data_IF_887448332872
#
_entry.id   IF_887448332872
#
_cell.length_a   1.000
_cell.length_b   1.000
_cell.length_c   1.000
_cell.angle_alpha   90.00
_cell.angle_beta   90.00
_cell.angle_gamma   90.00
#
_symmetry.space_group_name_H-M   'P 1'
#
loop_
_entity.id
_entity.type
_entity.pdbx_description
1 polymer ?
#
# COMPACT_ATOMS: atom_id res chain seq x y z
N UNK A 1 -0.08 3.33 -11.66
CA UNK A 1 0.69 4.95 -10.90
C UNK A 1 2.51 4.05 -10.75
N UNK A 2 2.36 2.75 -10.74
CA UNK A 2 3.95 2.41 -11.02
C UNK A 2 4.57 2.80 -12.51
N UNK A 3 4.02 3.00 -13.15
CA UNK A 3 4.47 3.97 -14.44
C UNK A 3 4.59 5.18 -14.98
N UNK A 4 4.33 5.97 -14.08
CA UNK A 4 4.42 7.58 -13.66
C UNK A 4 6.15 7.57 -13.49
N UNK A 5 6.63 8.87 -14.16
CA UNK A 5 8.11 9.15 -13.47
C UNK A 5 7.82 9.89 -12.51
N UNK A 6 8.97 10.43 -11.67
CA UNK A 6 8.97 10.93 -10.17
C UNK A 6 8.67 12.64 -10.51
N UNK A 7 8.23 12.94 -9.17
CA UNK A 7 7.76 14.21 -9.31
C UNK A 7 9.16 15.08 -9.31
N UNK A 8 9.07 16.08 -10.06
CA UNK A 8 9.76 17.04 -10.26
C UNK A 8 10.92 17.54 -8.76
N UNK A 9 9.97 18.15 -7.35
CA UNK A 9 10.34 18.61 -6.45
C UNK A 9 11.14 17.18 -5.62
N UNK A 10 11.03 15.93 -5.86
CA UNK A 10 11.18 14.44 -5.86
C UNK A 10 12.61 14.33 -6.42
N UNK A 11 13.11 14.97 -7.53
CA UNK A 11 14.55 14.90 -8.05
C UNK A 11 15.10 15.90 -7.43
N UNK A 12 14.11 17.34 -7.13
CA UNK A 12 14.93 18.21 -6.84
C UNK A 12 15.79 17.81 -5.51
N UNK A 13 14.95 17.21 -4.30
CA UNK A 13 15.50 16.87 -3.40
C UNK A 13 16.79 15.66 -3.36
N UNK A 14 16.47 14.64 -4.41
CA UNK A 14 17.85 14.00 -4.64
C UNK A 14 18.67 14.49 -5.34
N UNK A 15 19.09 15.55 -6.02
CA UNK A 15 20.30 16.61 -6.36
C UNK A 15 20.73 17.35 -5.38
N UNK A 16 20.04 17.70 -4.62
CA UNK A 16 20.35 18.26 -3.51
C UNK A 16 21.25 17.29 -2.17
N UNK A 17 20.71 16.33 -2.46
CA UNK A 17 21.57 15.20 -1.20
C UNK A 17 22.17 14.83 -1.96
N UNK A 18 22.97 14.79 -3.44
CA UNK A 18 24.05 14.60 -4.13
C UNK A 18 25.13 15.28 -3.71
N UNK A 19 25.60 15.78 -2.63
CA UNK A 19 26.18 16.90 -2.73
C UNK A 19 27.38 16.22 -1.57
N UNK A 20 28.75 16.15 -1.58
CA UNK A 20 29.72 16.22 -0.45
C UNK A 20 29.42 14.64 -0.54
N UNK A 21 30.30 14.04 0.61
CA UNK A 21 29.99 12.66 1.77
C UNK A 21 29.21 13.14 2.82
N UNK A 22 28.63 11.75 2.98
CA UNK A 22 27.67 11.56 4.40
C UNK A 22 27.82 10.44 4.84
N UNK A 23 27.80 10.23 6.22
CA UNK A 23 27.83 8.60 6.75
C UNK A 23 26.53 7.95 6.14
N UNK A 24 26.67 6.47 5.79
CA UNK A 24 26.00 5.65 4.87
C UNK A 24 25.04 5.03 6.20
N UNK A 25 24.64 4.09 5.53
CA UNK A 25 23.32 2.95 6.50
C UNK A 25 22.35 3.95 7.14
N UNK A 26 22.22 5.24 7.10
CA UNK A 26 21.34 5.77 8.32
C UNK A 26 21.95 7.39 9.06
N UNK A 27 23.01 6.91 9.26
CA UNK A 27 23.86 7.49 10.03
C UNK A 27 23.73 9.10 9.46
N UNK A 28 23.11 9.79 8.37
CA UNK A 28 23.25 10.74 7.97
C UNK A 28 22.15 11.85 8.01
N UNK A 29 22.32 13.26 8.26
CA UNK A 29 21.42 14.60 8.56
C UNK A 29 19.99 14.25 7.67
N UNK A 30 20.10 13.64 6.52
CA UNK A 30 18.97 13.67 6.04
C UNK A 30 17.66 12.45 6.37
N UNK A 31 18.57 11.39 6.58
CA UNK A 31 17.74 10.19 7.33
C UNK A 31 17.23 10.72 8.83
N UNK A 32 17.57 11.38 9.10
CA UNK A 32 17.69 11.74 10.83
C UNK A 32 16.38 12.90 10.43
N UNK A 33 16.35 14.15 9.51
CA UNK A 33 15.05 14.87 9.37
C UNK A 33 13.90 14.30 8.96
N UNK A 34 14.46 12.76 7.67
CA UNK A 34 12.92 11.87 7.16
C UNK A 34 12.08 11.12 8.62
N UNK A 35 13.28 10.69 9.36
CA UNK A 35 12.36 10.27 10.67
C UNK A 35 11.72 11.30 11.52
N UNK A 36 12.27 12.70 11.35
CA UNK A 36 11.78 13.84 11.77
C UNK A 36 10.01 13.93 11.89
N UNK A 37 10.20 14.23 10.09
CA UNK A 37 9.00 14.50 9.31
C UNK A 37 7.79 13.01 9.54
N UNK A 38 8.06 11.42 10.02
CA UNK A 38 7.45 10.54 10.39
C UNK A 38 6.50 11.07 11.88
N UNK A 39 7.45 11.31 12.37
CA UNK A 39 7.50 11.59 14.16
C UNK A 39 5.94 13.13 14.51
N UNK A 40 6.15 13.71 12.94
CA UNK A 40 5.66 14.86 12.94
C UNK A 40 4.04 14.49 12.59
N UNK A 41 3.70 13.32 12.19
CA UNK A 41 2.93 12.32 11.15
C UNK A 41 1.92 11.38 12.57
N UNK A 42 2.38 11.03 12.85
CA UNK A 42 2.57 9.94 14.02
C UNK A 42 2.90 10.26 15.38
N UNK A 43 3.41 11.13 15.99
CA UNK A 43 3.40 11.25 17.23
C UNK A 43 5.44 10.60 17.36
N UNK A 44 6.23 10.86 18.57
CA UNK A 44 7.40 11.37 18.77
C UNK A 44 7.81 9.40 18.91
N UNK A 45 6.71 9.32 19.27
CA UNK A 45 6.71 7.06 19.95
C UNK A 45 6.90 6.46 18.58
N UNK A 46 7.17 6.80 17.90
CA UNK A 46 7.03 6.06 16.49
C UNK A 46 8.69 5.80 16.15
N UNK A 47 8.67 4.48 15.76
CA UNK A 47 10.48 4.52 15.00
C UNK A 47 10.02 3.67 13.31
N UNK A 48 10.90 4.32 12.63
CA UNK A 48 11.04 4.03 11.22
C UNK A 48 12.32 3.70 10.36
N UNK A 49 11.66 2.72 9.67
CA UNK A 49 13.03 2.08 9.02
C UNK A 49 13.06 1.99 7.62
N UNK A 50 13.78 3.16 7.04
CA UNK A 50 13.55 3.36 5.12
C UNK A 50 14.05 1.92 4.71
N UNK A 51 13.63 1.61 3.46
CA UNK A 51 13.74 0.30 2.28
C UNK A 51 13.65 0.98 1.42
N UNK A 52 14.10 0.22 0.41
CA UNK A 52 14.18 0.63 -1.05
C UNK A 52 12.92 0.05 -1.88
N UNK A 53 11.96 -1.11 -1.17
CA UNK A 53 11.25 -2.07 -2.04
C UNK A 53 9.82 -2.12 -1.00
N UNK A 54 8.79 -2.17 -1.20
CA UNK A 54 7.58 -2.41 -0.84
C UNK A 54 7.09 -3.77 0.04
N UNK A 55 7.64 -4.94 -1.19
CA UNK A 55 7.55 -6.11 -0.70
C UNK A 55 8.48 -6.18 0.28
N UNK A 56 10.05 -5.84 0.17
CA UNK A 56 10.75 -5.72 1.58
C UNK A 56 10.05 -5.05 3.10
N UNK A 57 9.36 -3.90 2.30
CA UNK A 57 8.56 -3.13 3.68
C UNK A 57 7.94 -4.48 4.62
N UNK A 58 7.02 -5.05 3.68
CA UNK A 58 5.74 -5.77 4.18
C UNK A 58 7.09 -7.51 4.87
N UNK A 59 7.48 -8.22 3.98
CA UNK A 59 8.51 -9.14 4.67
C UNK A 59 8.97 -8.87 5.74
N UNK A 60 9.91 -7.58 6.25
CA UNK A 60 10.78 -6.91 7.49
C UNK A 60 9.11 -7.22 8.64
N UNK A 61 8.36 -6.68 8.19
CA UNK A 61 7.10 -6.27 8.98
C UNK A 61 6.88 -7.65 9.81
N UNK A 62 6.18 -8.35 9.25
CA UNK A 62 5.57 -9.66 9.31
C UNK A 62 7.07 -11.04 10.16
N UNK A 63 8.52 -10.78 9.35
CA UNK A 63 9.33 -11.50 9.93
C UNK A 63 9.88 -10.92 11.31
N UNK A 64 9.50 -9.77 12.19
CA UNK A 64 9.20 -9.23 12.76
C UNK A 64 8.19 -9.66 13.94
N UNK A 65 7.07 -9.74 13.42
CA UNK A 65 6.13 -9.85 14.37
C UNK A 65 5.31 -11.22 14.82
N UNK A 66 5.76 -12.27 13.98
CA UNK A 66 5.71 -13.68 13.98
C UNK A 66 6.61 -14.72 13.80
N UNK A 67 6.29 -15.85 14.14
CA UNK A 67 6.95 -17.07 13.58
C UNK A 67 6.65 -17.88 12.46
N UNK A 68 7.52 -19.02 12.21
CA UNK A 68 7.47 -19.80 10.95
C UNK A 68 6.05 -20.42 11.06
N UNK A 69 5.60 -21.12 12.45
CA UNK A 69 4.48 -22.04 12.78
C UNK A 69 3.58 -20.84 12.79
N UNK A 70 3.43 -19.52 12.53
CA UNK A 70 2.05 -18.81 12.96
C UNK A 70 1.17 -18.63 11.26
N UNK A 71 0.35 -18.21 11.24
CA UNK A 71 -0.66 -17.86 9.42
C UNK A 71 -0.62 -16.39 9.77
N UNK A 72 -0.62 -15.80 8.77
CA UNK A 72 -1.40 -14.13 8.23
C UNK A 72 -2.50 -14.46 7.89
N UNK A 73 -3.35 -13.54 8.32
CA UNK A 73 -5.35 -14.16 7.83
C UNK A 73 -4.41 -12.53 6.91
N UNK A 74 -5.25 -12.19 5.85
CA UNK A 74 -5.28 -11.59 5.01
C UNK A 74 -6.58 -11.67 3.67
N UNK A 75 -7.21 -10.61 3.08
CA UNK A 75 -7.71 -10.48 1.96
C UNK A 75 -7.08 -11.62 0.70
N UNK A 76 -8.11 -12.45 0.70
CA UNK A 76 -8.03 -13.18 -0.67
C UNK A 76 -7.17 -12.63 -2.03
N UNK A 77 -7.34 -11.17 -2.22
CA UNK A 77 -7.18 -10.57 -3.01
C UNK A 77 -5.59 -9.59 -2.94
N UNK A 78 -4.86 -10.00 -1.51
CA UNK A 78 -3.97 -9.47 -0.33
C UNK A 78 -2.85 -9.52 -1.89
N UNK A 79 -2.11 -8.13 -1.93
CA UNK A 79 -0.64 -8.24 -2.62
C UNK A 79 0.22 -9.36 -2.21
N UNK A 80 0.41 -8.94 -1.14
CA UNK A 80 1.40 -10.35 -0.08
C UNK A 80 1.25 -11.52 -0.18
N UNK A 81 -0.38 -12.19 -1.07
CA UNK A 81 -0.23 -13.08 -0.90
C UNK A 81 -0.34 -13.49 -2.49
N UNK A 82 -0.80 -13.01 -3.40
CA UNK A 82 -1.41 -13.04 -4.81
C UNK A 82 -0.28 -12.69 -5.97
N UNK A 83 0.70 -11.45 -5.12
CA UNK A 83 1.46 -10.61 -5.97
C UNK A 83 2.75 -10.39 -5.96
N UNK A 84 3.31 -11.57 -4.68
CA UNK A 84 4.67 -11.66 -4.22
C UNK A 84 5.39 -12.39 -4.75
N UNK A 85 4.92 -13.23 -5.47
CA UNK A 85 5.88 -14.87 -5.50
C UNK A 85 6.20 -15.64 -4.23
N UNK A 86 5.57 -15.41 -2.84
CA UNK A 86 5.70 -16.45 -2.30
C UNK A 86 6.80 -15.50 -1.64
N UNK A 87 7.10 -14.23 -1.75
CA UNK A 87 8.25 -14.12 -0.27
C UNK A 87 8.23 -13.83 0.73
N UNK A 88 6.74 -13.51 0.98
CA UNK A 88 6.59 -13.83 2.59
C UNK A 88 6.78 -15.22 3.06
N UNK A 89 6.00 -16.55 2.39
CA UNK A 89 5.95 -17.85 3.08
C UNK A 89 8.12 -18.14 2.90
N UNK A 90 8.51 -17.78 1.97
CA UNK A 90 9.77 -18.19 1.70
C UNK A 90 10.74 -17.44 2.66
N UNK A 91 10.68 -16.30 3.27
CA UNK A 91 11.65 -15.56 3.75
C UNK A 91 11.34 -15.46 5.62
N UNK A 92 10.04 -15.52 5.32
CA UNK A 92 9.47 -15.51 6.80
C UNK A 92 8.90 -16.80 7.55
N UNK A 93 8.51 -18.01 6.55
CA UNK A 93 8.37 -19.34 6.54
C UNK A 93 6.90 -19.63 7.16
N UNK A 94 6.02 -18.49 6.88
CA UNK A 94 4.92 -18.87 7.84
C UNK A 94 3.77 -19.39 6.48
N UNK A 95 2.51 -19.36 7.11
CA UNK A 95 1.65 -19.55 5.97
C UNK A 95 0.84 -18.64 6.01
N UNK A 96 0.29 -18.28 4.56
CA UNK A 96 -0.56 -17.27 3.95
C UNK A 96 -1.82 -17.80 4.20
N UNK A 97 -2.81 -17.42 5.10
CA UNK A 97 -4.15 -17.50 4.85
C UNK A 97 -5.10 -16.89 4.32
N UNK A 98 -5.86 -16.71 3.21
CA UNK A 98 -6.66 -15.98 2.62
C UNK A 98 -7.98 -16.11 2.73
N UNK A 99 -8.77 -14.82 3.10
CA UNK A 99 -10.14 -14.99 4.15
C UNK A 99 -10.62 -13.94 2.88
N UNK A 100 -12.00 -14.63 2.28
CA UNK A 100 -12.91 -14.47 1.60
C UNK A 100 -13.46 -12.42 1.35
N UNK A 101 -13.07 -11.91 0.86
CA UNK A 101 -13.55 -10.46 0.69
C UNK A 101 -14.39 -10.21 -0.34
N UNK A 102 -14.80 -9.04 -0.17
CA UNK A 102 -15.95 -7.88 -0.69
C UNK A 102 -15.51 -6.61 -1.42
N UNK A 103 -15.11 -6.24 -2.30
CA UNK A 103 -14.27 -5.50 -2.61
C UNK A 103 -12.96 -5.38 -2.07
N UNK A 104 -12.20 -6.10 -2.02
CA UNK A 104 -10.92 -6.47 -1.41
C UNK A 104 -10.98 -6.50 0.56
N UNK A 105 -12.28 -6.39 1.35
CA UNK A 105 -12.05 -6.11 2.45
C UNK A 105 -12.71 -7.69 3.05
N UNK A 106 -11.85 -7.54 3.64
CA UNK A 106 -12.46 -8.56 4.81
C UNK A 106 -13.18 -7.57 6.14
N UNK A 107 -13.94 -8.67 6.57
CA UNK A 107 -14.70 -7.87 7.98
C UNK A 107 -14.72 -8.68 9.26
N UNK A 108 -14.55 -8.29 10.55
CA UNK A 108 -14.15 -8.67 11.63
C UNK A 108 -15.32 -10.08 11.60
N UNK A 109 -16.11 -10.02 11.31
CA UNK A 109 -16.82 -11.40 11.22
C UNK A 109 -16.62 -12.51 10.61
N UNK A 110 -16.10 -12.07 9.15
CA UNK A 110 -15.15 -12.79 8.48
C UNK A 110 -13.83 -13.32 9.10
N UNK A 111 -12.83 -12.24 9.67
CA UNK A 111 -12.22 -12.56 10.30
C UNK A 111 -12.25 -13.75 11.53
N UNK A 112 -13.32 -13.65 12.25
CA UNK A 112 -13.77 -14.07 13.80
C UNK A 112 -13.67 -15.98 12.93
N UNK A 113 -13.97 -15.91 12.15
CA UNK A 113 -14.35 -17.24 11.21
C UNK A 113 -13.44 -18.62 11.52
N UNK A 114 -12.04 -17.82 11.31
CA UNK A 114 -10.76 -18.44 10.86
C UNK A 114 -9.93 -18.38 12.48
N UNK A 115 -10.54 -18.50 13.72
CA UNK A 115 -9.91 -18.03 14.68
C UNK A 115 -10.24 -19.42 16.07
N UNK A 116 -10.99 -20.49 15.16
CA UNK A 116 -11.38 -21.32 16.08
C UNK A 116 -10.47 -22.54 16.10
N UNK A 117 -9.58 -22.81 15.43
CA UNK A 117 -8.95 -23.81 15.64
C UNK A 117 -7.31 -23.35 16.69
N UNK A 118 -7.42 -22.07 17.03
CA UNK A 118 -6.44 -21.56 17.90
C UNK A 118 -5.87 -22.64 19.16
N UNK A 119 -4.54 -22.67 19.34
CA UNK A 119 -3.97 -23.75 20.55
C UNK A 119 -4.31 -25.16 19.85
N UNK A 120 -4.63 -25.55 18.28
CA UNK A 120 -4.45 -26.59 18.41
C UNK A 120 -3.24 -26.94 17.69
N UNK A 121 -2.40 -28.03 18.50
CA UNK A 121 -0.62 -28.33 17.40
C UNK A 121 -1.16 -28.87 16.13
N UNK A 122 -2.26 -28.86 15.91
CA UNK A 122 -1.80 -29.81 14.22
C UNK A 122 -2.26 -28.45 13.22
N UNK A 123 -2.94 -27.46 13.37
CA UNK A 123 -2.73 -26.10 12.81
C UNK A 123 -1.63 -25.43 13.06
N UNK A 124 -1.30 -24.50 11.83
CA UNK A 124 -0.85 -23.12 11.74
C UNK A 124 -1.66 -21.98 13.32
N UNK A 125 -1.08 -21.40 13.40
CA UNK A 125 -1.47 -20.38 14.81
C UNK A 125 -1.93 -18.93 14.14
N UNK A 126 -2.78 -18.91 13.79
CA UNK A 126 -3.19 -17.13 13.47
C UNK A 126 -2.21 -16.11 14.36
N UNK A 127 -1.22 -15.67 13.81
CA UNK A 127 -0.44 -14.55 14.83
C UNK A 127 -0.73 -12.73 13.81
N UNK A 128 -1.08 -12.70 13.08
CA UNK A 128 -0.98 -11.73 12.53
C UNK A 128 -2.29 -11.28 11.64
N UNK A 129 -3.33 -10.29 11.28
CA UNK A 129 -3.74 -9.92 10.57
C UNK A 129 -3.04 -8.78 9.66
N UNK A 130 -3.23 -9.21 8.70
CA UNK A 130 -2.69 -7.91 7.12
C UNK A 130 -3.62 -7.21 6.29
N UNK A 131 -3.91 -6.02 7.08
CA UNK A 131 -4.71 -5.40 6.07
C UNK A 131 -4.11 -4.63 4.86
N UNK A 132 -4.81 -4.28 3.79
CA UNK A 132 -4.36 -3.33 2.52
C UNK A 132 -5.10 -1.88 2.93
N UNK A 133 -4.40 -1.13 3.18
CA UNK A 133 -5.06 0.54 2.73
C UNK A 133 -4.34 1.37 1.75
N UNK A 134 -5.10 1.95 0.55
CA UNK A 134 -6.29 1.62 0.32
C UNK A 134 -6.19 -0.17 -0.57
N UNK A 135 -7.13 -0.78 -0.70
CA UNK A 135 -6.97 -2.26 -1.51
C UNK A 135 -6.68 -2.26 -2.59
N UNK A 136 -6.59 -3.71 -2.54
CA UNK A 136 -5.92 -3.82 -4.33
C UNK A 136 -6.37 -2.89 -5.39
N UNK A 137 -8.31 -3.30 -4.90
CA UNK A 137 -8.91 -2.93 -5.98
C UNK A 137 -9.38 -1.75 -5.94
N UNK A 138 -8.39 -0.56 -5.19
CA UNK A 138 -8.80 0.66 -4.70
C UNK A 138 -9.67 1.34 -3.81
N UNK A 139 -10.74 0.55 -3.30
CA UNK A 139 -11.37 0.41 -2.48
C UNK A 139 -10.48 0.91 -0.80
N UNK A 140 -11.46 1.69 0.18
CA UNK A 140 -10.90 2.01 1.57
C UNK A 140 -11.65 2.00 2.26
N UNK A 141 -10.85 1.04 3.32
CA UNK A 141 -11.57 0.82 4.42
C UNK A 141 -11.90 1.81 5.67
N UNK A 142 -13.15 1.90 6.49
CA UNK A 142 -13.76 3.19 7.36
C UNK A 142 -12.44 2.92 8.57
N UNK A 143 -12.35 4.28 9.02
CA UNK A 143 -11.75 3.91 10.63
C UNK A 143 -12.39 2.97 11.87
N UNK A 144 -13.87 3.26 11.15
CA UNK A 144 -14.65 1.93 12.25
C UNK A 144 -14.58 0.45 11.81
N UNK A 145 -14.62 0.19 10.16
CA UNK A 145 -14.12 -1.08 9.74
C UNK A 145 -12.68 -1.91 10.08
N UNK A 146 -11.90 -0.78 10.30
CA UNK A 146 -10.04 -0.85 10.59
C UNK A 146 -10.30 -1.29 12.35
N UNK A 147 -11.02 -0.26 13.02
CA UNK A 147 -11.11 -0.57 14.36
C UNK A 147 -11.84 -2.30 15.11
N UNK A 148 -13.24 -2.47 14.28
CA UNK A 148 -13.67 -3.57 14.53
C UNK A 148 -12.42 -4.40 14.41
N UNK A 149 -11.56 -4.97 13.21
CA UNK A 149 -10.71 -5.88 12.65
C UNK A 149 -9.76 -5.71 13.80
N UNK A 150 -8.91 -4.72 14.62
CA UNK A 150 -8.18 -4.43 15.37
C UNK A 150 -8.53 -5.14 16.32
N UNK A 151 -9.90 -4.85 16.70
CA UNK A 151 -10.80 -4.96 18.38
C UNK A 151 -10.49 -6.59 18.64
N UNK A 152 -10.93 -7.18 17.27
CA UNK A 152 -11.32 -8.50 17.01
C UNK A 152 -9.79 -9.12 16.81
N UNK A 153 -8.79 -9.11 16.68
CA UNK A 153 -7.59 -9.51 16.59
C UNK A 153 -6.69 -9.11 18.06
N UNK A 154 -6.78 -8.04 18.23
CA UNK A 154 -5.95 -7.82 19.47
C UNK A 154 -7.18 -8.84 20.84
N UNK A 155 -8.36 -8.99 20.89
CA UNK A 155 -8.69 -9.75 21.74
C UNK A 155 -8.33 -11.26 21.83
N UNK A 156 -7.78 -11.43 20.06
CA UNK A 156 -7.43 -13.02 20.27
C UNK A 156 -5.85 -13.22 19.96
N UNK A 157 -5.16 -11.88 20.72
CA UNK A 157 -3.49 -12.19 21.13
C UNK A 157 -2.83 -12.15 19.20
N UNK A 158 -3.45 -11.65 18.44
CA UNK A 158 -3.12 -11.53 17.17
C UNK A 158 -2.24 -10.01 17.14
N UNK A 159 -1.44 -9.65 16.50
CA UNK A 159 -1.26 -8.22 15.83
C UNK A 159 -1.73 -8.00 14.08
N UNK A 160 -1.82 -6.40 14.05
CA UNK A 160 -2.16 -5.95 12.84
C UNK A 160 -1.17 -5.62 12.03
N UNK A 161 -1.13 -5.72 10.69
CA UNK A 161 -0.12 -5.45 10.02
C UNK A 161 -1.10 -4.28 9.07
N UNK A 162 -0.26 -3.28 8.84
CA UNK A 162 -0.96 -2.33 7.58
C UNK A 162 -0.29 -2.06 5.99
N UNK A 163 -0.29 -2.65 4.99
CA UNK A 163 0.05 -2.09 3.94
C UNK A 163 -0.38 -1.21 3.98
N UNK A 164 0.56 -0.11 3.75
CA UNK A 164 0.42 1.50 2.81
C UNK A 164 1.21 1.75 1.90
N UNK A 165 0.86 1.15 1.02
CA UNK A 165 1.38 0.99 -0.81
C UNK A 165 1.05 2.43 -1.54
N UNK A 166 -0.30 2.46 -0.86
CA UNK A 166 -1.53 3.55 -1.29
C UNK A 166 -1.76 4.51 -0.17
N UNK A 167 -1.33 4.54 0.77
CA UNK A 167 -1.81 4.98 2.05
C UNK A 167 -2.57 6.77 2.09
N UNK A 168 -1.59 7.14 0.97
CA UNK A 168 -1.85 8.50 0.74
C UNK A 168 -3.01 8.52 0.20
N UNK A 169 -3.53 7.49 -0.76
CA UNK A 169 -4.59 7.73 -1.27
C UNK A 169 -5.46 7.53 -0.60
N UNK A 170 -5.83 6.64 0.61
CA UNK A 170 -6.18 6.36 1.25
C UNK A 170 -6.76 7.88 2.79
N UNK A 171 -5.65 8.28 3.07
CA UNK A 171 -5.97 9.46 3.49
C UNK A 171 -6.64 10.66 2.96
N UNK A 172 -6.26 10.71 1.81
CA UNK A 172 -7.49 11.82 1.02
C UNK A 172 -8.57 11.36 0.59
N UNK A 173 -8.75 9.64 0.48
CA UNK A 173 -10.43 9.61 0.63
C UNK A 173 -11.18 9.29 1.71
N UNK A 174 -10.45 9.55 2.78
CA UNK A 174 -10.86 9.63 4.16
C UNK A 174 -10.96 10.80 4.77
N UNK A 175 -10.40 12.22 4.08
CA UNK A 175 -10.53 13.09 4.59
C UNK A 175 -9.87 13.62 5.86
N UNK A 176 -9.36 12.46 6.53
CA UNK A 176 -8.55 11.92 8.18
C UNK A 176 -7.08 12.05 8.39
N UNK A 177 -6.53 12.64 9.51
CA UNK A 177 -4.76 12.78 9.36
C UNK A 177 -5.13 10.55 9.05
N UNK A 178 -3.90 10.26 8.71
CA UNK A 178 -3.03 9.26 8.98
C UNK A 178 -2.97 8.47 9.94
N UNK A 179 -2.78 9.05 10.87
CA UNK A 179 -2.92 9.08 12.45
C UNK A 179 -3.47 8.16 12.65
N UNK A 180 -5.32 8.72 12.78
CA UNK A 180 -6.63 8.78 13.38
C UNK A 180 -7.08 7.03 12.96
N UNK A 181 -6.51 6.90 11.17
CA UNK A 181 -7.00 5.12 11.02
C UNK A 181 -5.90 4.53 10.77
N UNK A 182 -4.92 4.44 11.34
CA UNK A 182 -3.93 3.69 11.89
C UNK A 182 -3.50 3.22 12.68
N UNK A 183 -2.07 4.45 13.46
CA UNK A 183 -1.50 3.75 14.97
C UNK A 183 -2.90 4.33 16.00
N UNK A 184 -4.06 4.85 16.19
CA UNK A 184 -4.76 5.53 17.03
C UNK A 184 -5.86 4.66 17.32
N UNK A 185 -5.89 3.53 16.50
CA UNK A 185 -6.99 2.18 16.13
C UNK A 185 -6.14 0.88 16.52
N UNK A 186 -4.61 1.32 16.69
CA UNK A 186 -4.03 0.01 17.50
C UNK A 186 -3.26 -0.85 16.12
N UNK A 187 -3.30 -0.29 15.27
CA UNK A 187 -2.47 -1.12 14.54
C UNK A 187 -0.82 -1.33 14.46
N UNK A 188 -0.22 -2.51 14.86
CA UNK A 188 0.81 -2.56 15.25
C UNK A 188 2.27 -2.11 14.48
N UNK A 189 2.28 -2.44 12.83
CA UNK A 189 3.54 -1.63 12.50
C UNK A 189 2.78 -1.34 10.62
N UNK A 190 2.97 -0.50 10.05
CA UNK A 190 3.14 -0.46 8.76
C UNK A 190 4.02 -0.42 7.68
N UNK A 191 4.04 -1.05 6.60
CA UNK A 191 4.55 -0.31 5.27
C UNK A 191 3.75 0.96 4.80
N UNK A 192 5.02 2.13 4.62
CA UNK A 192 4.41 3.60 4.08
C UNK A 192 4.91 3.68 3.29
N UNK A 193 4.28 3.62 2.02
CA UNK A 193 4.60 3.74 0.15
C UNK A 193 4.59 5.44 0.06
N UNK A 194 5.74 5.07 -1.15
CA UNK A 194 6.50 6.93 -1.47
C UNK A 194 6.12 6.42 -3.20
N UNK A 195 6.53 5.28 -3.28
CA UNK A 195 7.23 5.54 -4.88
C UNK A 195 5.94 5.62 -5.75
N UNK A 196 4.87 4.69 -5.46
CA UNK A 196 3.55 4.77 -6.12
C UNK A 196 2.92 6.37 -6.42
N UNK A 197 3.66 7.37 -5.94
CA UNK A 197 2.86 8.67 -5.13
C UNK A 197 4.00 9.78 -5.94
N UNK A 198 4.83 9.43 -6.56
CA UNK A 198 5.45 10.38 -7.20
C UNK A 198 7.31 10.55 -6.89
N UNK A 199 7.54 8.99 -5.94
CA UNK A 199 8.85 9.00 -5.54
C UNK A 199 9.51 8.33 -6.64
N UNK A 200 11.08 7.99 -6.73
CA UNK A 200 11.43 7.54 -7.38
C UNK A 200 11.78 6.13 -6.97
N UNK A 201 11.95 5.70 -5.98
CA UNK A 201 12.27 4.32 -5.11
C UNK A 201 12.28 4.73 -3.56
N UNK A 202 11.24 4.50 -2.67
CA UNK A 202 11.69 4.56 -1.27
C UNK A 202 10.12 4.35 -0.65
N UNK A 203 10.43 3.13 0.14
CA UNK A 203 9.14 2.64 1.14
C UNK A 203 9.39 2.50 2.40
N UNK A 204 9.06 2.79 3.67
CA UNK A 204 9.54 2.45 5.13
C UNK A 204 8.70 1.55 5.91
N UNK A 205 8.96 0.76 6.89
CA UNK A 205 8.40 0.81 7.66
C UNK A 205 8.54 1.01 9.02
N UNK A 206 6.60 1.72 9.09
CA UNK A 206 6.79 2.47 10.31
C UNK A 206 6.31 1.93 11.36
N UNK A 207 6.65 1.27 12.85
CA UNK A 207 6.82 0.56 14.47
C UNK A 207 6.13 1.55 15.02
N UNK A 208 4.53 1.22 15.32
CA UNK A 208 4.10 1.85 16.39
C UNK A 208 4.25 0.67 17.90
N UNK A 209 4.57 -0.27 17.66
CA UNK A 209 3.94 -1.08 18.50
C UNK A 209 5.58 -1.69 18.85
N UNK A 210 6.20 -0.68 20.34
CA UNK A 210 7.92 -0.61 20.53
C UNK A 210 8.00 -2.03 20.64
N UNK A 211 7.36 -2.81 21.38
CA UNK A 211 7.80 -4.35 21.56
C UNK A 211 8.85 -4.64 20.00
N UNK A 212 8.63 -4.53 18.92
CA UNK A 212 8.57 -4.58 17.53
C UNK A 212 10.33 -3.92 17.15
N UNK A 213 10.35 -3.34 17.75
CA UNK A 213 12.10 -2.05 17.72
C UNK A 213 13.34 -3.08 18.06
N UNK A 214 13.03 -3.50 19.06
CA UNK A 214 14.39 -4.45 19.11
C UNK A 214 15.23 -4.87 18.11
N UNK A 215 16.25 -5.26 17.39
CA UNK A 215 16.88 -5.86 16.89
C UNK A 215 16.37 -5.76 14.96
N UNK A 216 15.34 -4.65 14.91
CA UNK A 216 14.86 -4.21 13.93
C UNK A 216 16.01 -3.94 12.71
N UNK A 217 16.85 -3.04 13.40
CA UNK A 217 18.06 -2.95 12.68
C UNK A 217 19.00 -4.08 11.71
N UNK A 218 19.06 -5.17 12.75
CA UNK A 218 19.85 -6.42 12.45
C UNK A 218 19.14 -6.92 11.49
N UNK A 219 17.83 -6.94 11.61
CA UNK A 219 16.41 -7.92 11.00
C UNK A 219 16.71 -6.80 9.27
N UNK A 220 16.86 -5.64 9.48
CA UNK A 220 16.40 -4.95 8.22
C UNK A 220 17.90 -5.34 7.07
N UNK A 221 18.72 -5.33 7.51
CA UNK A 221 20.33 -5.81 7.44
C UNK A 221 20.34 -7.00 6.69
N UNK A 222 19.79 -8.48 7.70
CA UNK A 222 19.54 -9.61 7.00
C UNK A 222 19.13 -10.16 5.76
N UNK A 223 17.51 -9.01 5.89
CA UNK A 223 17.02 -9.18 4.76
C UNK A 223 16.91 -8.62 3.28
N UNK A 224 18.52 -7.93 3.46
CA UNK A 224 19.05 -6.78 1.86
C UNK A 224 17.97 -5.77 2.05
N UNK A 225 17.56 -5.32 3.07
CA UNK A 225 16.74 -3.97 2.91
C UNK A 225 17.53 -2.24 3.59
N UNK A 226 18.79 -2.53 3.89
CA UNK A 226 19.89 -1.67 4.42
C UNK A 226 20.36 -1.08 3.19
N UNK A 227 20.12 0.00 2.99
CA UNK A 227 20.70 0.88 1.48
C UNK A 227 21.92 1.24 2.17
N UNK A 228 22.61 1.14 1.54
CA UNK A 228 24.46 1.79 1.90
C UNK A 228 24.15 3.40 1.97
N UNK A 229 23.27 3.45 1.25
CA UNK A 229 23.34 5.58 0.88
C UNK A 229 22.15 5.90 1.02
N UNK A 230 21.46 5.74 2.09
CA UNK A 230 20.12 5.69 2.92
C UNK A 230 19.58 7.16 2.43
N UNK A 231 20.86 8.61 2.44
CA UNK A 231 20.41 9.75 2.60
C UNK A 231 19.76 9.84 1.04
N UNK A 232 19.43 9.26 0.17
CA UNK A 232 19.17 9.53 -1.51
C UNK A 232 17.04 8.72 -1.12
N UNK A 233 17.25 8.07 -0.75
CA UNK A 233 15.75 7.31 0.30
C UNK A 233 15.22 8.41 1.15
N UNK A 234 16.14 9.05 2.16
CA UNK A 234 15.43 9.55 2.78
C UNK A 234 15.15 11.48 2.16
N UNK A 235 15.77 11.73 1.46
CA UNK A 235 15.53 12.72 0.59
C UNK A 235 14.08 12.53 -0.21
N UNK A 236 14.05 11.71 -0.80
CA UNK A 236 12.72 11.38 -1.35
C UNK A 236 11.52 12.07 -0.17
N UNK A 237 11.50 11.73 0.68
CA UNK A 237 10.61 11.44 2.16
C UNK A 237 10.76 12.91 2.66
N UNK A 238 11.55 13.52 2.41
CA UNK A 238 11.62 15.34 3.08
C UNK A 238 10.80 15.61 2.10
N UNK A 239 11.02 15.68 0.72
CA UNK A 239 10.35 16.12 -0.53
C UNK A 239 8.81 16.14 -0.43
N UNK A 240 8.62 14.72 -0.35
CA UNK A 240 7.11 14.12 -0.12
C UNK A 240 6.54 14.84 0.97
N UNK A 241 7.07 14.58 2.10
CA UNK A 241 6.04 15.64 3.22
C UNK A 241 6.05 16.94 3.04
N UNK A 242 7.17 17.55 2.74
CA UNK A 242 6.84 18.74 2.71
C UNK A 242 5.48 19.69 1.56
N UNK A 243 4.97 20.58 2.43
CA UNK A 243 4.22 21.80 1.90
C UNK A 243 3.11 20.50 1.78
N UNK A 244 2.92 19.41 1.91
CA UNK A 244 1.71 17.87 2.15
C UNK A 244 1.65 17.59 0.23
N UNK A 245 3.19 17.72 -0.08
CA UNK A 245 2.95 17.00 -1.47
C UNK A 245 2.42 15.41 -1.66
N UNK A 246 2.91 15.09 -0.99
CA UNK A 246 2.23 13.09 -0.62
C UNK A 246 0.61 13.48 -0.74
N UNK A 247 -0.39 14.43 -0.20
CA UNK A 247 -1.77 14.15 -0.38
C UNK A 247 -2.00 15.12 -1.54
N UNK A 248 -0.89 15.96 -1.80
CA UNK A 248 -1.84 16.78 -3.22
C UNK A 248 -1.56 16.01 -4.48
N UNK A 249 -0.60 15.09 -4.28
CA UNK A 249 -0.16 13.65 -5.28
C UNK A 249 -1.43 12.67 -5.49
N UNK A 250 -1.87 12.42 -4.03
CA UNK A 250 -2.99 11.73 -3.86
C UNK A 250 -4.13 11.96 -4.38
N UNK A 251 -4.36 13.01 -4.52
CA UNK A 251 -5.74 13.84 -4.20
C UNK A 251 -6.10 14.30 -5.88
N UNK A 252 -5.00 14.56 -6.79
CA UNK A 252 -4.94 14.74 -7.83
C UNK A 252 -4.94 12.91 -8.79
N UNK A 253 -4.54 12.19 -8.74
CA UNK A 253 -4.50 10.57 -8.48
C UNK A 253 -6.10 10.54 -8.61
N UNK A 254 -6.67 10.57 -6.97
CA UNK A 254 -8.36 10.55 -6.75
C UNK A 254 -9.41 10.74 -7.92
N UNK A 255 -9.08 12.29 -8.09
CA UNK A 255 -9.49 13.01 -8.81
C UNK A 255 -10.00 12.62 -10.40
N UNK A 256 -8.69 12.22 -10.84
CA UNK A 256 -8.83 11.84 -11.76
C UNK A 256 -9.70 10.59 -11.85
N UNK A 257 -9.58 9.35 -11.28
CA UNK A 257 -10.40 8.22 -10.84
C UNK A 257 -11.58 8.34 -11.04
N UNK A 258 -11.80 9.46 -9.88
CA UNK A 258 -13.27 9.82 -10.06
C UNK A 258 -13.65 10.22 -11.50
N UNK A 259 -13.11 11.27 -12.13
CA UNK A 259 -13.38 11.81 -13.49
C UNK A 259 -13.17 10.72 -14.33
N UNK A 260 -12.65 9.57 -14.64
CA UNK A 260 -12.96 8.69 -15.22
C UNK A 260 -14.17 8.09 -15.00
N UNK A 261 -14.50 7.43 -13.84
CA UNK A 261 -15.09 6.82 -13.61
C UNK A 261 -17.11 7.31 -14.04
N UNK A 262 -17.02 9.05 -13.76
CA UNK A 262 -17.97 10.06 -14.10
C UNK A 262 -18.38 9.14 -15.45
N UNK A 263 -17.22 10.14 -15.92
CA UNK A 263 -17.28 10.25 -17.91
C UNK A 263 -17.71 8.48 -18.53
N UNK A 264 -17.45 7.55 -17.93
CA UNK A 264 -17.36 6.13 -18.28
C UNK A 264 -18.99 5.30 -17.80
N UNK A 265 -19.64 6.55 -16.79
CA UNK A 265 -20.92 5.90 -16.10
C UNK A 265 -22.14 5.78 -17.55
N UNK A 266 -22.77 4.45 -17.26
CA UNK A 266 -23.60 4.07 -18.12
C UNK A 266 -23.31 4.08 -19.68
N UNK A 267 -21.95 3.79 -20.23
CA UNK A 267 -21.50 3.70 -21.26
C UNK A 267 -21.76 2.02 -21.38
N UNK A 268 -22.07 1.43 -22.28
CA UNK A 268 -22.88 0.37 -22.52
C UNK A 268 -21.82 -1.00 -22.45
N UNK A 269 -21.14 -1.00 -22.75
CA UNK A 269 -19.49 -1.46 -22.84
C UNK A 269 -18.68 -1.70 -21.40
N UNK A 270 -19.30 -0.98 -20.57
CA UNK A 270 -18.32 -0.97 -19.33
C UNK A 270 -19.26 -0.60 -18.08
N UNK A 271 -19.34 -1.90 -17.01
CA UNK A 271 -19.60 -1.77 -15.42
C UNK A 271 -18.55 -2.13 -14.51
N UNK A 272 -18.70 -0.90 -13.81
CA UNK A 272 -17.59 -0.77 -12.41
C UNK A 272 -17.65 -2.43 -11.61
N UNK A 273 -16.66 -2.70 -12.03
CA UNK A 273 -16.59 -4.10 -11.18
C UNK A 273 -16.48 -3.88 -9.43
N UNK A 274 -16.14 -2.67 -9.33
CA UNK A 274 -15.86 -2.64 -7.68
C UNK A 274 -15.89 -0.48 -7.79
N UNK A 275 -16.47 -0.47 -6.60
CA UNK A 275 -16.63 1.25 -5.76
C UNK A 275 -15.04 2.19 -6.06
N UNK A 276 -15.01 3.35 -6.93
CA UNK A 276 -14.16 3.86 -7.16
C UNK A 276 -13.79 4.86 -6.01
N UNK A 277 -13.33 4.52 -4.80
CA UNK A 277 -12.77 4.76 -3.55
C UNK A 277 -11.42 5.57 -4.04
N UNK A 278 -10.75 5.35 -4.43
CA UNK A 278 -8.83 5.82 -4.91
C UNK A 278 -8.74 6.33 -5.96
N UNK A 279 -7.12 6.24 -5.87
CA UNK A 279 -6.82 6.35 -7.80
C UNK A 279 -6.84 5.18 -8.52
N UNK A 280 -8.03 4.27 -8.28
CA UNK A 280 -7.92 2.90 -9.10
C UNK A 280 -9.38 2.72 -10.07
N UNK A 281 -9.66 2.43 -11.28
CA UNK A 281 -10.94 2.10 -11.67
C UNK A 281 -10.67 0.68 -12.13
N UNK A 282 -12.18 -0.17 -11.76
CA UNK A 282 -12.07 -1.64 -12.04
C UNK A 282 -13.43 -1.96 -13.12
N UNK A 283 -13.13 -2.61 -14.06
CA UNK A 283 -14.16 -2.21 -15.02
C UNK A 283 -14.23 -4.18 -15.57
N UNK A 284 -15.32 -4.73 -15.72
CA UNK A 284 -15.59 -5.62 -16.32
C UNK A 284 -16.11 -4.83 -17.71
N UNK A 285 -15.27 -5.82 -19.23
CA UNK A 285 -15.50 -5.24 -20.59
C UNK A 285 -15.63 -6.79 -21.38
N UNK A 286 -16.39 -7.01 -22.26
CA UNK A 286 -16.21 -7.74 -23.82
C UNK A 286 -14.40 -8.38 -23.96
N UNK A 287 -13.76 -9.27 -24.16
CA UNK A 287 -12.40 -9.33 -24.93
C UNK A 287 -12.28 -8.76 -25.93
N UNK A 288 -13.28 -8.38 -26.87
CA UNK A 288 -13.14 -7.51 -28.14
C UNK A 288 -12.89 -6.28 -27.93
N UNK A 289 -13.48 -6.09 -26.64
CA UNK A 289 -13.11 -4.15 -26.17
C UNK A 289 -12.19 -3.98 -25.77
N UNK A 290 -11.54 -4.90 -24.48
CA UNK A 290 -10.08 -4.87 -24.18
C UNK A 290 -8.89 -5.13 -25.23
N UNK A 291 -9.01 -6.13 -26.01
CA UNK A 291 -8.23 -6.13 -27.19
C UNK A 291 -8.04 -4.56 -27.72
N UNK A 292 -9.30 -4.15 -28.38
CA UNK A 292 -9.25 -3.16 -29.21
C UNK A 292 -8.71 -2.41 -28.27
N UNK A 293 -8.70 -1.37 -27.28
CA UNK A 293 -8.24 -0.76 -26.22
C UNK A 293 -7.06 -0.86 -25.94
N UNK A 294 -6.55 -1.98 -25.96
CA UNK A 294 -4.88 -2.46 -25.68
C UNK A 294 -3.81 -2.22 -26.62
N UNK A 295 -4.48 -2.31 -27.84
CA UNK A 295 -3.61 -1.26 -29.40
C UNK A 295 -3.16 0.28 -29.10
N UNK A 296 -3.46 0.68 -28.16
CA UNK A 296 -3.33 2.20 -28.13
C UNK A 296 -2.97 2.32 -26.74
N UNK A 297 -3.77 1.86 -25.79
CA UNK A 297 -3.35 1.88 -24.49
C UNK A 297 -2.85 0.94 -23.61
N UNK A 298 -2.00 0.99 -22.48
CA UNK A 298 -1.59 -0.60 -21.82
C UNK A 298 -2.45 -0.41 -20.64
N UNK A 299 -2.83 -1.52 -20.50
CA UNK A 299 -3.45 -1.98 -19.01
C UNK A 299 -3.00 -3.25 -18.79
N UNK A 300 -3.71 -3.24 -17.88
CA UNK A 300 -3.79 -5.41 -17.75
C UNK A 300 -5.40 -5.63 -17.38
N UNK A 301 -5.50 -6.76 -17.77
CA UNK A 301 -6.98 -7.62 -16.79
C UNK A 301 -6.10 -8.39 -16.03
N UNK A 302 -6.82 -8.16 -15.37
CA UNK A 302 -6.03 -8.32 -13.58
C UNK A 302 -7.45 -9.37 -12.98
N UNK A 303 -8.45 -9.94 -13.63
CA UNK A 303 -9.16 -11.09 -13.57
C UNK A 303 -9.91 -11.73 -14.82
N UNK A 304 -9.02 -12.51 -15.23
CA UNK A 304 -9.42 -12.79 -16.83
C UNK A 304 -10.66 -13.69 -16.63
N UNK A 305 -10.97 -14.42 -15.42
CA UNK A 305 -12.61 -15.20 -15.58
C UNK A 305 -13.59 -14.02 -15.50
N UNK A 306 -13.83 -12.71 -14.90
CA UNK A 306 -14.48 -11.93 -15.36
C UNK A 306 -14.24 -10.91 -16.29
N UNK A 307 -12.97 -10.65 -16.68
CA UNK A 307 -12.85 -10.11 -18.12
C UNK A 307 -12.46 -9.04 -17.22
N UNK A 308 -12.08 -8.43 -15.87
CA UNK A 308 -11.32 -7.42 -14.79
C UNK A 308 -10.61 -6.85 -15.67
N UNK A 309 -10.62 -5.57 -16.23
CA UNK A 309 -9.21 -4.39 -16.63
C UNK A 309 -9.05 -4.05 -15.22
N UNK A 310 -8.12 -2.67 -15.22
CA UNK A 310 -7.82 -2.02 -14.19
C UNK A 310 -7.16 -0.83 -14.68
N UNK A 311 -7.42 0.01 -14.43
CA UNK A 311 -7.10 1.74 -14.78
C UNK A 311 -6.39 2.35 -13.71
N UNK A 312 -5.14 2.71 -13.60
CA UNK A 312 -4.70 3.41 -12.13
C UNK A 312 -4.03 4.74 -12.64
N UNK A 313 -4.77 5.89 -12.40
CA UNK A 313 -4.61 6.89 -12.38
C UNK A 313 -3.24 7.54 -11.18
N UNK A 314 -2.40 8.35 -11.67
CA UNK A 314 -1.08 8.77 -10.71
C UNK A 314 -1.34 10.51 -10.85
N UNK A 315 0.02 10.81 -10.38
CA UNK A 315 -0.16 12.20 -9.49
C UNK A 315 0.11 12.80 -10.97
N UNK A 316 0.69 12.35 -12.60
CA UNK A 316 0.94 13.08 -13.40
C UNK A 316 -0.23 13.20 -14.37
N UNK A 317 -1.18 12.28 -14.20
CA UNK A 317 -2.29 11.92 -15.06
C UNK A 317 -2.91 12.88 -15.45
N UNK A 318 -3.07 13.55 -16.34
CA UNK A 318 -3.90 14.89 -17.24
C UNK A 318 -5.08 14.62 -17.44
N UNK A 319 -6.12 15.26 -16.95
CA UNK A 319 -7.49 15.34 -17.29
C UNK A 319 -8.30 15.50 -18.86
N UNK A 320 -7.14 15.74 -19.90
CA UNK A 320 -6.83 15.85 -21.13
C UNK A 320 -7.01 14.41 -21.47
N UNK A 321 -5.67 13.08 -20.90
CA UNK A 321 -5.59 11.75 -20.87
C UNK A 321 -7.16 11.04 -20.62
N UNK A 322 -7.35 11.78 -19.57
CA UNK A 322 -8.64 10.82 -18.64
C UNK A 322 -9.62 10.83 -20.26
N UNK A 323 -10.16 12.07 -20.69
CA UNK A 323 -11.47 12.14 -21.05
C UNK A 323 -10.96 11.80 -22.64
N UNK A 324 -9.61 11.68 -23.16
CA UNK A 324 -9.20 11.05 -24.58
C UNK A 324 -9.49 9.56 -24.52
N UNK A 325 -9.03 9.28 -23.00
CA UNK A 325 -9.17 7.63 -23.00
C UNK A 325 -10.76 7.23 -23.07
N UNK A 326 -11.69 8.05 -22.20
CA UNK A 326 -13.21 8.27 -21.77
C UNK A 326 -13.62 8.27 -23.65
N UNK A 327 -13.49 8.99 -24.14
CA UNK A 327 -13.56 9.18 -25.76
C UNK A 327 -13.64 7.71 -26.12
N UNK A 328 -12.29 7.44 -26.36
CA UNK A 328 -11.87 5.75 -26.88
C UNK A 328 -12.94 4.68 -26.39
N UNK A 329 -13.49 4.60 -25.16
CA UNK A 329 -13.95 3.71 -24.65
C UNK A 329 -15.42 3.51 -25.13
N UNK A 330 -15.92 4.86 -25.25
CA UNK A 330 -17.58 5.53 -25.88
C UNK A 330 -17.13 5.23 -27.50
N UNK A 331 -16.45 5.50 -28.01
CA UNK A 331 -16.19 4.83 -29.83
C UNK A 331 -15.94 3.24 -30.00
N UNK A 332 -16.20 2.31 -28.38
CA UNK A 332 -16.42 0.74 -29.12
C UNK A 332 -17.78 0.98 -29.45
N UNK A 333 -17.80 -0.37 -30.61
CA UNK A 333 -18.98 -0.88 -31.39
C UNK A 333 -19.70 -1.88 -30.47
#
# INVERSE_FOLDING_TARGET
DNTSGVHPKVMEALNKANVGAAEPYGDDPWTAEAEGCFKALFGDDVDVFLVPLGTGANVLGFNRMIRSWHSILCSDMAHTHTSESGAVEAVVGCKMTPIPSVHGKISAGALSAYLTDMGSPHHSQPGLVALTQSTEVATVYTPEEIKAIVDVAHANGLFVHMDGARIANAAVALGCDVRSFTKDLGVDMMSFGGTKNGMMMAESVVVFNKDFVRDFVTLRKQNLQLASKMRFLAAQYIAYFKDGLWLENARHANNMARLLADLISGMPHVELAHPVESNGVFVNMKPEHIAALQRQYMFHEVEPSAHTVRWMLSFNTSEEQVRTFAKAIGALA
#
